data_IF_407981758898
#
_entry.id   IF_407981758898
#
_cell.length_a   1.000
_cell.length_b   1.000
_cell.length_c   1.000
_cell.angle_alpha   90.00
_cell.angle_beta   90.00
_cell.angle_gamma   90.00
#
_symmetry.space_group_name_H-M   'P 1'
#
loop_
_entity.id
_entity.type
_entity.pdbx_description
1 polymer ?
#
# COMPACT_ATOMS: atom_id res chain seq x y z
N UNK A 1 -12.83 -25.37 18.77
CA UNK A 1 -13.41 -24.75 17.16
C UNK A 1 -12.41 -23.40 16.95
N UNK A 2 -11.09 -23.66 16.58
CA UNK A 2 -11.10 -22.26 16.35
C UNK A 2 -11.24 -21.21 15.51
N UNK A 3 -11.82 -19.90 16.09
CA UNK A 3 -12.16 -19.48 15.38
C UNK A 3 -11.16 -18.69 14.42
N UNK A 4 -10.67 -19.07 13.14
CA UNK A 4 -10.43 -18.32 12.48
C UNK A 4 -10.36 -16.84 12.11
N UNK A 5 -10.12 -15.74 13.33
CA UNK A 5 -10.55 -14.71 12.53
C UNK A 5 -10.28 -14.41 11.27
N UNK A 6 -11.13 -13.90 9.93
CA UNK A 6 -10.89 -13.33 8.92
C UNK A 6 -10.06 -12.35 9.29
N UNK A 7 -8.73 -12.34 9.27
CA UNK A 7 -7.86 -11.38 9.21
C UNK A 7 -9.00 -10.60 8.40
N UNK A 8 -9.55 -9.21 8.54
CA UNK A 8 -9.67 -8.46 7.57
C UNK A 8 -9.30 -8.35 6.53
N UNK A 9 -8.97 -8.68 4.78
CA UNK A 9 -7.61 -8.21 3.95
C UNK A 9 -7.81 -7.01 3.43
N UNK A 10 -7.55 -5.71 4.31
CA UNK A 10 -7.23 -4.45 4.26
C UNK A 10 -5.97 -4.32 4.95
N UNK A 11 -5.10 -3.55 4.18
CA UNK A 11 -3.63 -2.39 3.96
C UNK A 11 -3.83 -1.32 3.81
N UNK A 12 -3.00 -0.86 4.36
CA UNK A 12 -2.71 0.82 4.59
C UNK A 12 -1.88 0.90 3.32
N UNK A 13 -1.74 1.97 2.06
CA UNK A 13 -1.20 2.34 1.11
C UNK A 13 -1.53 3.13 0.63
N UNK A 14 -0.48 3.80 -0.38
CA UNK A 14 -0.02 5.39 -0.88
C UNK A 14 -1.34 5.43 -1.68
N UNK A 15 -1.92 6.36 -2.01
CA UNK A 15 -2.74 6.96 -2.15
C UNK A 15 -2.73 7.10 -3.54
N UNK A 16 -1.16 7.80 -4.65
CA UNK A 16 -1.11 7.52 -5.45
C UNK A 16 -0.60 6.26 -6.16
N UNK A 17 -0.79 5.46 -5.72
CA UNK A 17 0.06 4.46 -5.64
C UNK A 17 -1.52 3.48 -5.89
N UNK A 18 -2.39 3.84 -5.68
CA UNK A 18 -3.81 3.14 -5.79
C UNK A 18 -4.65 3.99 -6.77
N UNK A 19 -4.18 5.08 -6.78
CA UNK A 19 -4.76 5.93 -8.22
C UNK A 19 -4.14 5.33 -9.49
N UNK A 20 -2.63 5.13 -9.15
CA UNK A 20 -2.31 4.27 -10.21
C UNK A 20 -2.90 2.71 -10.67
N UNK A 21 -3.15 2.27 -9.55
CA UNK A 21 -3.79 0.61 -9.27
C UNK A 21 -5.07 1.17 -10.48
N UNK A 22 -5.98 1.97 -10.08
CA UNK A 22 -7.26 2.39 -10.37
C UNK A 22 -7.17 2.06 -11.67
N UNK A 23 -6.41 3.12 -12.79
CA UNK A 23 -6.70 2.96 -13.80
C UNK A 23 -5.56 2.02 -14.62
N UNK A 24 -4.57 0.84 -13.85
CA UNK A 24 -3.85 0.16 -14.73
C UNK A 24 -3.65 -1.43 -14.24
N UNK A 25 -4.61 -1.72 -13.30
CA UNK A 25 -4.80 -2.78 -12.67
C UNK A 25 -6.32 -3.48 -12.15
N UNK A 26 -6.42 -4.66 -12.02
CA UNK A 26 -7.18 -4.93 -11.82
C UNK A 26 -7.47 -6.18 -10.27
N UNK A 27 -8.10 -5.92 -9.65
CA UNK A 27 -7.89 -7.08 -8.35
C UNK A 27 -9.15 -8.34 -8.65
N UNK A 28 -8.96 -9.58 -8.93
CA UNK A 28 -9.06 -10.74 -9.30
C UNK A 28 -8.51 -11.82 -8.72
N UNK A 29 -9.23 -12.83 -8.46
CA UNK A 29 -9.13 -14.05 -7.55
C UNK A 29 -8.47 -13.86 -6.17
N UNK A 30 -8.22 -12.57 -5.63
CA UNK A 30 -7.64 -11.85 -4.21
C UNK A 30 -6.41 -11.53 -4.97
N UNK A 31 -6.26 -10.92 -5.91
CA UNK A 31 -4.35 -10.65 -6.43
C UNK A 31 -4.71 -9.29 -7.44
N UNK A 32 -4.16 -8.18 -6.71
CA UNK A 32 -3.69 -7.18 -8.13
C UNK A 32 -3.49 -7.74 -9.28
N UNK A 33 -3.47 -7.69 -10.11
CA UNK A 33 -2.96 -7.82 -11.70
C UNK A 33 -2.83 -6.80 -12.86
N UNK A 34 -1.64 -6.35 -13.60
CA UNK A 34 -1.66 -5.12 -14.34
C UNK A 34 -2.58 -5.41 -15.60
N UNK A 35 -3.51 -5.30 -15.76
CA UNK A 35 -3.87 -5.35 -16.96
C UNK A 35 -3.25 -5.02 -18.23
N UNK A 36 -2.56 -4.16 -18.18
CA UNK A 36 -1.47 -4.18 -19.46
C UNK A 36 -0.47 -5.78 -19.78
N UNK A 37 0.46 -5.79 -18.53
CA UNK A 37 1.74 -6.39 -18.97
C UNK A 37 1.03 -7.70 -17.80
N UNK A 38 0.13 -8.14 -17.50
CA UNK A 38 -0.85 -9.93 -17.25
C UNK A 38 0.31 -9.70 -15.80
N UNK A 39 1.24 -9.24 -15.50
CA UNK A 39 2.17 -8.92 -14.20
C UNK A 39 1.26 -8.98 -13.08
N UNK A 40 1.42 -10.23 -11.67
CA UNK A 40 1.01 -9.74 -10.67
C UNK A 40 2.01 -8.06 -9.69
N UNK A 41 1.11 -7.72 -9.14
CA UNK A 41 1.57 -6.49 -8.81
C UNK A 41 2.38 -6.72 -7.64
N UNK A 42 3.26 -6.20 -7.27
CA UNK A 42 4.16 -6.66 -5.77
C UNK A 42 3.68 -5.67 -4.69
N UNK A 43 3.61 -5.89 -3.70
CA UNK A 43 3.43 -5.52 -2.56
C UNK A 43 4.36 -5.89 -1.59
N UNK A 44 5.01 -4.42 -1.28
CA UNK A 44 6.23 -4.20 -0.32
C UNK A 44 5.76 -3.81 1.06
N UNK A 45 5.59 -4.60 2.19
CA UNK A 45 5.49 -3.90 2.93
C UNK A 45 6.39 -2.74 3.29
N UNK A 46 6.40 -1.79 4.18
CA UNK A 46 7.69 -0.80 4.94
C UNK A 46 6.98 0.27 5.92
N UNK A 47 7.57 0.47 6.93
CA UNK A 47 7.30 1.00 8.15
C UNK A 47 7.78 2.81 8.10
N UNK A 48 6.74 3.32 8.12
CA UNK A 48 6.63 5.03 7.93
C UNK A 48 6.28 5.65 9.11
N UNK A 49 6.93 6.57 9.54
CA UNK A 49 6.60 7.54 10.82
C UNK A 49 5.20 8.27 9.64
N UNK A 50 4.19 8.34 10.56
CA UNK A 50 2.84 9.36 9.92
C UNK A 50 2.89 10.30 10.29
N UNK A 51 3.10 11.74 9.70
CA UNK A 51 3.00 12.97 9.92
C UNK A 51 0.99 13.10 9.86
N UNK A 52 1.06 14.39 10.43
CA UNK A 52 -0.01 15.19 10.06
C UNK A 52 0.08 16.62 10.26
N UNK A 53 -0.02 17.63 8.70
CA UNK A 53 -0.16 18.89 8.57
C UNK A 53 1.70 19.31 8.23
N UNK A 54 2.34 17.97 8.03
CA UNK A 54 3.70 18.72 8.08
C UNK A 54 4.20 18.29 9.03
N UNK A 55 3.63 17.63 10.46
CA UNK A 55 4.65 17.88 12.07
C UNK A 55 4.10 16.40 12.51
N UNK A 56 5.16 15.82 12.90
CA UNK A 56 5.02 14.59 13.77
C UNK A 56 4.40 15.00 14.85
N UNK A 57 3.09 13.79 14.85
CA UNK A 57 2.44 13.93 15.84
C UNK A 57 2.81 13.45 17.53
N UNK A 58 2.40 13.75 18.24
CA UNK A 58 2.49 13.52 19.54
C UNK A 58 2.38 12.35 19.60
N UNK A 59 3.40 11.35 19.93
CA UNK A 59 2.92 10.01 20.52
C UNK A 59 4.16 8.85 19.36
N UNK A 60 4.54 9.55 18.29
CA UNK A 60 5.38 8.79 17.04
C UNK A 60 4.82 7.88 16.53
N UNK A 61 3.58 8.39 15.85
CA UNK A 61 2.84 7.07 15.24
C UNK A 61 3.41 6.18 14.23
N UNK A 62 3.60 5.09 13.89
CA UNK A 62 4.40 4.25 12.77
C UNK A 62 3.57 3.48 12.45
N UNK A 63 3.52 3.50 10.81
CA UNK A 63 2.20 2.68 10.46
C UNK A 63 2.90 1.68 8.97
N UNK A 64 2.70 0.35 9.52
CA UNK A 64 2.68 -0.45 7.68
C UNK A 64 2.47 0.07 6.77
N UNK A 65 2.96 0.40 5.56
CA UNK A 65 2.22 0.94 4.52
C UNK A 65 2.85 -0.12 3.43
N UNK A 66 1.76 -0.41 2.68
CA UNK A 66 2.57 -1.33 1.57
C UNK A 66 2.76 -0.79 0.35
N UNK A 67 3.66 -1.00 -0.12
CA UNK A 67 4.05 -0.25 -1.97
C UNK A 67 3.68 -1.18 -2.66
N UNK A 68 2.60 -0.82 -3.80
CA UNK A 68 2.22 -1.42 -4.52
C UNK A 68 2.67 -0.74 -5.74
N UNK A 69 3.38 -1.75 -6.76
CA UNK A 69 3.77 -1.33 -8.03
C UNK A 69 3.87 -2.87 -9.18
N UNK A 70 3.93 -2.16 -10.56
CA UNK A 70 4.14 -3.52 -11.03
C UNK A 70 5.05 -3.53 -11.80
N UNK A 71 6.15 -4.59 -11.65
CA UNK A 71 7.15 -4.89 -12.07
C UNK A 71 7.39 -4.72 -13.48
N UNK A 72 6.55 -4.74 -14.09
CA UNK A 72 6.81 -4.39 -15.44
C UNK A 72 6.33 -3.49 -16.33
N UNK A 73 5.93 -2.19 -15.76
CA UNK A 73 5.27 -0.77 -15.93
C UNK A 73 6.02 0.04 -15.18
N UNK A 74 6.32 -0.11 -14.15
CA UNK A 74 7.06 0.85 -13.21
C UNK A 74 8.01 0.28 -12.83
N UNK A 75 9.37 0.73 -12.81
CA UNK A 75 10.18 0.73 -11.52
C UNK A 75 10.15 0.81 -10.49
N UNK A 76 10.94 -0.34 -9.57
CA UNK A 76 10.85 -0.26 -7.87
C UNK A 76 10.63 0.91 -7.29
N UNK A 77 9.80 1.53 -6.77
CA UNK A 77 10.08 2.89 -6.00
C UNK A 77 11.12 2.51 -5.11
N UNK A 78 11.50 3.61 -4.86
CA UNK A 78 12.21 4.14 -3.92
C UNK A 78 11.88 4.57 -2.79
N UNK A 79 11.37 3.69 -1.46
CA UNK A 79 11.27 3.78 -0.39
C UNK A 79 12.30 4.00 0.73
N UNK A 80 12.10 5.09 1.42
CA UNK A 80 13.31 4.88 2.57
C UNK A 80 12.77 4.92 3.80
N UNK A 81 12.72 4.18 4.54
CA UNK A 81 12.13 3.32 5.83
C UNK A 81 12.60 4.68 6.69
N UNK A 82 11.54 4.90 7.72
CA UNK A 82 11.83 5.79 8.58
C UNK A 82 11.53 7.01 7.51
N UNK A 83 11.29 7.50 6.30
CA UNK A 83 10.47 8.97 6.20
C UNK A 83 8.98 8.92 6.02
N UNK A 84 8.87 10.49 6.73
CA UNK A 84 7.84 10.74 7.31
C UNK A 84 6.96 10.07 5.93
N UNK A 85 5.30 9.79 6.14
CA UNK A 85 4.33 9.79 5.31
C UNK A 85 3.19 10.76 6.17
N UNK A 86 2.26 11.52 4.96
CA UNK A 86 1.56 12.52 5.33
C UNK A 86 0.45 11.34 5.69
N UNK A 87 -0.79 11.61 6.78
CA UNK A 87 -1.81 10.75 6.95
C UNK A 87 -2.80 11.05 6.07
N UNK A 88 -3.46 12.07 5.27
CA UNK A 88 -4.09 12.45 4.07
C UNK A 88 -3.05 11.44 2.59
N UNK A 89 -2.12 11.51 2.94
CA UNK A 89 -1.56 10.48 1.55
C UNK A 89 -2.20 9.22 1.67
N UNK A 90 -2.35 8.24 2.78
CA UNK A 90 -2.52 7.11 2.72
C UNK A 90 -4.37 6.75 2.65
N UNK A 91 -4.71 5.65 2.12
CA UNK A 91 -5.67 5.03 2.35
C UNK A 91 -6.00 3.48 2.58
N UNK A 92 -7.17 2.86 3.03
CA UNK A 92 -7.47 1.87 3.18
C UNK A 92 -7.44 0.82 1.69
N UNK A 93 -7.11 -0.35 1.30
CA UNK A 93 -7.31 -1.06 0.01
C UNK A 93 -7.24 -2.58 0.02
N UNK A 94 -7.99 -3.64 -0.18
CA UNK A 94 -7.90 -5.21 -0.47
C UNK A 94 -6.96 -5.38 -0.36
N UNK A 95 -6.11 -6.50 0.87
CA UNK A 95 -5.10 -7.18 0.74
C UNK A 95 -5.08 -7.94 -0.60
N UNK A 96 -4.01 -8.59 -0.97
CA UNK A 96 -3.77 -9.47 -2.08
C UNK A 96 -3.96 -10.70 -1.54
#
# INVERSE_FOLDING_TARGET
METTEKISGIITILKSEYDWLQDHASFKDGVWRCDITDAEIIMKPVQHPIWENGVEPIGRETKTVYHLYCPRCQKEPEFTPGSPIERDDLIEAPNG
#
